data_IF_003684933228
#
_entry.id   IF_003684933228
#
_cell.length_a   1.000
_cell.length_b   1.000
_cell.length_c   1.000
_cell.angle_alpha   90.00
_cell.angle_beta   90.00
_cell.angle_gamma   90.00
#
_symmetry.space_group_name_H-M   'P 1'
#
loop_
_entity.id
_entity.type
_entity.pdbx_description
1 polymer ?
#
# COMPACT_ATOMS: atom_id res chain seq x y z
N UNK A 1 4.76 22.52 4.47
CA UNK A 1 4.93 23.39 3.79
C UNK A 1 3.50 24.48 2.80
N UNK A 2 3.40 23.04 1.79
CA UNK A 2 2.62 23.44 0.83
C UNK A 2 3.62 24.31 -0.27
N UNK A 3 4.71 23.69 -0.25
CA UNK A 3 6.05 24.32 -1.42
C UNK A 3 6.45 23.39 -2.16
N UNK A 4 5.39 22.30 -2.49
CA UNK A 4 5.70 21.58 -3.55
C UNK A 4 7.46 20.38 -3.03
N UNK A 5 7.79 20.74 -2.45
CA UNK A 5 9.39 20.10 -1.63
C UNK A 5 9.08 19.44 -0.50
N UNK A 6 10.13 18.49 0.33
CA UNK A 6 10.28 17.78 1.62
C UNK A 6 11.42 18.50 1.93
N UNK A 7 11.58 19.02 3.06
CA UNK A 7 12.14 19.74 3.79
C UNK A 7 12.80 18.17 4.49
N UNK A 8 13.99 18.28 5.32
CA UNK A 8 15.02 16.80 5.80
C UNK A 8 13.68 16.49 7.00
N UNK A 9 12.36 17.25 7.63
CA UNK A 9 12.07 16.54 8.80
C UNK A 9 10.77 15.84 7.95
N UNK A 10 10.17 16.84 6.73
CA UNK A 10 9.17 16.27 6.27
C UNK A 10 9.72 14.82 5.66
N UNK A 11 10.79 14.75 5.12
CA UNK A 11 11.74 13.56 4.88
C UNK A 11 11.71 12.36 5.39
N UNK A 12 12.01 12.51 6.56
CA UNK A 12 12.00 12.06 7.55
C UNK A 12 11.06 10.89 7.72
N UNK A 13 9.82 11.85 8.26
CA UNK A 13 8.72 11.53 8.17
C UNK A 13 7.99 10.13 7.47
N UNK A 14 8.24 11.08 6.05
CA UNK A 14 7.79 10.06 4.72
C UNK A 14 9.08 8.89 4.82
N UNK A 15 9.88 9.02 5.24
CA UNK A 15 11.04 7.48 4.95
C UNK A 15 10.51 6.32 6.30
N UNK A 16 10.27 7.16 7.13
CA UNK A 16 9.77 6.11 8.26
C UNK A 16 8.38 5.72 7.82
N UNK A 17 7.48 6.27 6.83
CA UNK A 17 6.34 5.56 6.64
C UNK A 17 6.46 4.18 5.60
N UNK A 18 7.16 5.29 4.40
CA UNK A 18 7.74 4.57 3.32
C UNK A 18 8.64 2.80 3.83
N UNK A 19 9.00 3.18 5.04
CA UNK A 19 9.86 1.66 5.40
C UNK A 19 8.71 0.86 6.58
N UNK A 20 7.76 1.62 6.96
CA UNK A 20 6.44 1.05 7.41
C UNK A 20 5.97 -0.09 6.90
N UNK A 21 5.46 0.63 5.43
CA UNK A 21 4.86 -0.06 4.30
C UNK A 21 5.85 -1.02 3.95
N UNK A 22 7.32 -0.92 3.69
CA UNK A 22 7.93 -2.22 2.94
C UNK A 22 8.08 -3.34 4.17
N UNK A 23 7.88 -2.89 5.65
CA UNK A 23 7.71 -3.86 6.34
C UNK A 23 6.39 -4.95 6.89
N UNK A 24 5.18 -4.49 6.06
CA UNK A 24 4.40 -4.23 5.72
C UNK A 24 3.70 -5.48 4.92
N UNK A 25 4.50 -5.18 3.71
CA UNK A 25 4.69 -5.69 2.14
C UNK A 25 5.45 -6.98 2.18
N UNK A 26 6.78 -6.97 2.67
CA UNK A 26 7.48 -7.94 3.15
C UNK A 26 7.13 -9.30 4.29
N UNK A 27 5.92 -8.91 5.27
CA UNK A 27 5.36 -9.21 5.71
C UNK A 27 4.28 -10.75 4.95
N UNK A 28 3.92 -9.92 4.40
CA UNK A 28 2.16 -10.24 3.56
C UNK A 28 2.96 -11.16 1.93
N UNK A 29 3.57 -10.43 1.45
CA UNK A 29 4.16 -11.76 0.73
C UNK A 29 4.36 -12.64 1.10
N UNK A 30 3.56 -13.99 0.79
CA UNK A 30 3.51 -14.93 1.74
C UNK A 30 4.19 -15.89 1.41
N UNK A 31 4.59 -16.28 -0.04
CA UNK A 31 4.85 -17.03 -1.73
C UNK A 31 6.35 -16.30 -1.69
N UNK A 32 6.96 -15.18 -1.30
CA UNK A 32 7.97 -14.36 -1.63
C UNK A 32 7.70 -14.18 -2.97
N UNK A 33 7.14 -14.02 -3.72
CA UNK A 33 7.11 -13.49 -5.23
C UNK A 33 7.74 -12.00 -4.99
N UNK A 34 7.65 -11.49 -4.48
CA UNK A 34 8.18 -9.84 -4.78
C UNK A 34 7.09 -9.08 -5.14
N UNK A 35 5.85 -9.49 -5.04
CA UNK A 35 4.36 -8.73 -5.46
C UNK A 35 3.25 -9.41 -4.46
N UNK A 36 2.25 -8.59 -4.19
CA UNK A 36 1.25 -9.21 -3.75
C UNK A 36 -0.10 -9.45 -4.95
N UNK A 37 -0.42 -11.21 -4.42
CA UNK A 37 -1.55 -11.48 -4.86
C UNK A 37 -3.28 -10.39 -4.18
N UNK A 38 -3.98 -10.20 -4.92
CA UNK A 38 -5.13 -9.94 -4.16
C UNK A 38 -5.61 -9.99 -2.79
N UNK A 39 -4.90 -11.17 -2.21
CA UNK A 39 -5.70 -12.49 -1.52
C UNK A 39 -4.52 -11.70 -0.34
N UNK A 40 -3.41 -11.61 -0.48
CA UNK A 40 -2.65 -11.37 0.51
C UNK A 40 -2.57 -9.59 0.43
N UNK A 41 -3.05 -8.57 -0.30
CA UNK A 41 -3.24 -7.47 -0.04
C UNK A 41 -4.29 -7.27 0.87
N UNK A 42 -5.57 -8.04 0.35
CA UNK A 42 -6.63 -7.92 1.51
C UNK A 42 -6.09 -8.28 3.26
N UNK A 43 -5.09 -9.22 3.39
CA UNK A 43 -4.30 -9.57 4.73
C UNK A 43 -3.86 -8.64 5.28
N UNK A 44 -2.57 -7.73 4.34
CA UNK A 44 -2.45 -6.26 4.30
C UNK A 44 -3.42 -5.34 5.15
N UNK A 45 -4.25 -5.49 4.22
CA UNK A 45 -4.90 -3.97 4.80
C UNK A 45 -6.07 -4.18 5.80
N UNK A 46 -6.34 -5.55 6.06
CA UNK A 46 -6.75 -5.98 7.42
C UNK A 46 -5.95 -5.66 8.68
N UNK A 47 -4.82 -6.19 8.38
CA UNK A 47 -3.32 -5.88 9.45
C UNK A 47 -3.15 -4.55 9.74
N UNK A 48 -3.17 -3.70 8.58
CA UNK A 48 -3.46 -2.33 8.78
C UNK A 48 -4.46 -1.52 9.56
N UNK A 49 -4.88 -2.06 10.00
CA UNK A 49 -6.58 -1.88 10.44
C UNK A 49 -7.75 -1.35 9.34
N UNK A 50 -7.38 -1.59 8.33
CA UNK A 50 -8.61 -0.86 7.01
C UNK A 50 -9.76 -2.27 7.29
N UNK A 51 -11.08 -1.76 7.49
CA UNK A 51 -12.27 -2.55 7.24
C UNK A 51 -12.58 -1.91 6.09
N UNK A 52 -12.20 -2.98 4.88
CA UNK A 52 -13.20 -2.82 3.68
C UNK A 52 -14.17 -3.28 3.51
N UNK A 53 -14.79 -2.97 2.64
CA UNK A 53 -15.64 -4.03 2.07
C UNK A 53 -15.51 -4.58 1.08
N UNK A 54 -16.24 -6.31 0.52
CA UNK A 54 -15.35 -6.66 -0.82
C UNK A 54 -15.37 -5.71 -2.18
N UNK A 55 -16.47 -5.02 -2.45
CA UNK A 55 -16.78 -3.74 -3.15
C UNK A 55 -15.71 -3.03 -3.23
N UNK A 56 -14.79 -2.58 -1.99
CA UNK A 56 -13.78 -2.11 -1.99
C UNK A 56 -12.58 -2.57 -2.23
N UNK A 57 -12.55 -3.97 -2.01
CA UNK A 57 -10.63 -4.56 -2.34
C UNK A 57 -11.08 -4.52 -3.97
N UNK A 58 -12.60 -5.13 -4.64
CA UNK A 58 -12.35 -5.43 -5.91
C UNK A 58 -12.11 -4.33 -6.63
N UNK A 59 -12.22 -3.00 -6.12
CA UNK A 59 -12.30 -1.56 -6.84
C UNK A 59 -10.53 -1.35 -6.24
N UNK A 60 -10.06 -1.07 -5.01
CA UNK A 60 -8.51 -1.17 -5.28
C UNK A 60 -7.82 -2.33 -6.06
N UNK A 61 -7.74 -3.56 -6.06
CA UNK A 61 -7.36 -4.31 -6.74
C UNK A 61 -7.50 -4.07 -8.48
N UNK A 62 -8.83 -3.66 -9.14
CA UNK A 62 -9.08 -3.24 -10.35
C UNK A 62 -7.85 -2.00 -10.54
N UNK A 63 -7.96 -1.35 -9.82
CA UNK A 63 -7.27 0.26 -9.68
C UNK A 63 -5.46 -0.28 -10.37
N UNK A 64 -5.12 -0.69 -9.03
CA UNK A 64 -3.86 -0.57 -8.75
C UNK A 64 -3.28 -2.12 -8.92
N UNK A 65 -3.79 -3.59 -9.39
CA UNK A 65 -2.89 -4.33 -9.84
C UNK A 65 -2.64 -4.17 -11.57
N UNK A 66 -1.19 -4.92 -11.53
CA UNK A 66 -0.96 -5.04 -12.98
C UNK A 66 -1.70 -5.78 -13.24
N UNK A 67 -1.71 -6.09 -14.90
CA UNK A 67 -2.37 -7.16 -16.02
C UNK A 67 -2.62 -8.53 -15.31
N UNK A 68 -1.48 -9.01 -14.63
CA UNK A 68 -1.44 -10.39 -14.29
C UNK A 68 -1.89 -10.33 -13.11
N UNK A 69 -2.92 -9.26 -12.51
CA UNK A 69 -3.24 -9.23 -10.96
C UNK A 69 -2.54 -9.13 -10.04
N UNK A 70 -0.96 -9.12 -10.15
CA UNK A 70 0.11 -8.94 -9.43
C UNK A 70 -0.13 -7.23 -8.89
N UNK A 71 0.18 -7.04 -7.29
CA UNK A 71 0.15 -5.86 -6.93
C UNK A 71 2.30 -5.52 -6.19
N UNK A 72 2.77 -4.81 -7.38
CA UNK A 72 4.36 -4.78 -6.63
C UNK A 72 4.44 -3.49 -5.30
N UNK A 73 5.29 -3.36 -4.85
CA UNK A 73 5.45 -2.37 -4.46
C UNK A 73 4.80 -0.98 -4.36
N UNK A 74 5.47 -0.49 -5.52
CA UNK A 74 5.00 1.14 -6.00
C UNK A 74 3.31 1.08 -5.87
N UNK A 75 2.72 0.14 -6.57
CA UNK A 75 1.45 -0.01 -6.49
C UNK A 75 0.95 -0.29 -5.75
N UNK A 76 1.26 -1.05 -4.56
CA UNK A 76 0.98 -1.16 -2.90
C UNK A 76 0.84 -0.01 -1.81
N UNK A 77 2.17 1.02 -2.23
CA UNK A 77 2.56 1.94 -1.63
C UNK A 77 1.27 3.16 -1.86
N UNK A 78 0.80 3.48 -3.30
CA UNK A 78 0.34 4.29 -4.24
C UNK A 78 -0.91 4.13 -3.66
N UNK A 79 -1.62 2.77 -3.30
CA UNK A 79 -2.71 2.46 -2.82
C UNK A 79 -2.89 2.64 -0.97
N UNK A 80 -2.25 2.21 -0.65
CA UNK A 80 -1.89 2.59 0.63
C UNK A 80 -2.30 4.54 1.11
N UNK A 81 -1.52 5.07 0.21
CA UNK A 81 -1.68 6.63 0.79
C UNK A 81 -2.80 7.40 -0.32
N UNK A 82 -3.25 6.86 -1.12
CA UNK A 82 -4.87 7.03 -1.71
C UNK A 82 -5.55 6.86 -0.37
N UNK A 83 -5.62 5.42 0.20
CA UNK A 83 -6.52 5.39 1.10
C UNK A 83 -6.55 6.32 2.38
N UNK A 84 -5.22 6.40 2.75
CA UNK A 84 -4.41 8.00 3.86
C UNK A 84 -5.44 8.93 3.86
N UNK A 85 -5.66 9.57 2.34
CA UNK A 85 -5.63 10.63 2.09
C UNK A 85 -7.80 10.67 2.06
N UNK A 86 -7.99 9.45 2.07
CA UNK A 86 -9.81 9.26 1.93
C UNK A 86 -10.05 9.16 3.20
N UNK A 87 -9.65 9.22 4.71
CA UNK A 87 -9.75 9.33 5.93
C UNK A 87 -8.92 10.52 6.68
#
# INVERSE_FOLDING_TARGET
DGNGKLGLVEFNVLWNRIRNYLAVFRKFDLDKSGSMSAYEMRLALEAAGYKLNKKLHELLITRYAEPDLALDFDSFVCCLVRLETMF
#
